data_IF_789924756272
#
_entry.id   IF_789924756272
#
_cell.length_a   1.000
_cell.length_b   1.000
_cell.length_c   1.000
_cell.angle_alpha   90.00
_cell.angle_beta   90.00
_cell.angle_gamma   90.00
#
_symmetry.space_group_name_H-M   'P 1'
#
loop_
_entity.id
_entity.type
_entity.pdbx_description
1 polymer ?
#
# COMPACT_ATOMS: atom_id res chain seq x y z
N UNK A 1 8.21 -5.90 -29.48
CA UNK A 1 7.09 -6.38 -29.13
C UNK A 1 7.40 -7.73 -28.33
N UNK A 2 7.16 -7.90 -27.14
CA UNK A 2 6.73 -9.17 -27.03
C UNK A 2 5.25 -9.77 -27.11
N UNK A 3 5.08 -11.11 -27.36
CA UNK A 3 3.81 -11.50 -27.16
C UNK A 3 3.08 -11.58 -25.85
N UNK A 4 1.82 -11.32 -25.89
CA UNK A 4 1.02 -10.85 -24.86
C UNK A 4 0.80 -12.84 -23.93
N UNK A 5 1.17 -13.11 -23.34
CA UNK A 5 0.96 -14.69 -22.21
C UNK A 5 -0.53 -14.84 -22.66
N UNK A 6 -0.84 -16.42 -22.71
CA UNK A 6 -2.32 -16.47 -23.02
C UNK A 6 -2.80 -16.45 -21.35
N UNK A 7 -3.84 -15.55 -20.71
CA UNK A 7 -4.60 -16.06 -20.00
C UNK A 7 -4.46 -17.11 -19.27
N UNK A 8 -3.67 -17.40 -18.47
CA UNK A 8 -3.90 -19.10 -18.05
C UNK A 8 -5.42 -19.55 -16.83
N UNK A 9 -6.01 -20.16 -17.20
CA UNK A 9 -7.75 -20.49 -16.66
C UNK A 9 -6.90 -20.69 -14.77
N UNK A 10 -6.68 -19.92 -14.36
CA UNK A 10 -6.61 -20.58 -12.80
C UNK A 10 -7.28 -22.15 -12.56
N UNK A 11 -6.42 -22.72 -12.27
CA UNK A 11 -6.95 -24.06 -11.68
C UNK A 11 -7.27 -23.44 -9.76
N UNK A 12 -6.82 -22.53 -9.46
CA UNK A 12 -6.65 -22.31 -8.38
C UNK A 12 -7.73 -21.11 -7.52
N UNK A 13 -8.40 -20.38 -8.36
CA UNK A 13 -9.72 -20.20 -8.07
C UNK A 13 -10.89 -20.05 -8.94
N UNK A 14 -12.10 -20.12 -8.58
CA UNK A 14 -13.44 -20.10 -9.14
C UNK A 14 -13.81 -18.60 -9.35
N UNK A 15 -14.28 -17.72 -10.15
CA UNK A 15 -15.25 -16.78 -9.55
C UNK A 15 -16.01 -17.02 -10.35
N UNK A 16 -17.30 -16.16 -9.53
CA UNK A 16 -18.87 -15.96 -10.04
C UNK A 16 -18.95 -14.49 -10.06
N UNK A 17 -20.37 -14.24 -11.27
CA UNK A 17 -20.78 -13.02 -11.16
C UNK A 17 -22.26 -13.11 -10.66
N UNK A 18 -22.48 -12.02 -9.35
CA UNK A 18 -24.30 -11.80 -9.23
C UNK A 18 -24.84 -10.44 -9.66
N UNK A 19 -25.42 -11.27 -10.91
CA UNK A 19 -26.15 -9.51 -11.23
C UNK A 19 -27.65 -10.26 -11.41
N UNK A 20 -28.33 -9.38 -11.99
CA UNK A 20 -29.79 -9.14 -12.08
C UNK A 20 -30.40 -8.87 -13.70
N UNK A 21 -31.50 -9.39 -14.35
CA UNK A 21 -32.19 -9.32 -15.46
C UNK A 21 -32.34 -7.92 -15.04
N UNK A 22 -32.94 -7.13 -16.38
CA UNK A 22 -33.44 -5.60 -16.44
C UNK A 22 -34.36 -5.30 -15.38
N UNK A 23 -35.68 -6.00 -15.35
CA UNK A 23 -36.95 -6.03 -14.72
C UNK A 23 -36.03 -5.87 -12.98
N UNK A 24 -35.70 -6.40 -12.32
CA UNK A 24 -34.68 -6.70 -11.11
C UNK A 24 -34.20 -6.01 -10.75
N UNK A 25 -33.03 -5.30 -11.76
CA UNK A 25 -32.24 -4.32 -11.71
C UNK A 25 -33.06 -2.78 -10.77
N UNK A 26 -33.54 -2.05 -10.90
CA UNK A 26 -34.75 -1.52 -10.44
C UNK A 26 -35.12 -1.48 -8.97
N UNK A 27 -35.51 -2.68 -8.66
CA UNK A 27 -36.25 -3.16 -7.50
C UNK A 27 -34.84 -3.02 -6.48
N UNK A 28 -33.63 -3.56 -6.90
CA UNK A 28 -32.19 -4.10 -6.10
C UNK A 28 -31.68 -2.51 -5.78
N UNK A 29 -31.63 -1.29 -7.12
CA UNK A 29 -31.08 -0.58 -6.81
C UNK A 29 -31.68 0.40 -5.87
N UNK A 30 -33.04 0.05 -5.64
CA UNK A 30 -33.97 1.11 -4.73
C UNK A 30 -33.35 0.61 -2.84
N UNK A 31 -32.83 0.06 -2.94
CA UNK A 31 -32.10 -0.79 -1.65
C UNK A 31 -31.41 0.35 -1.24
N UNK A 32 -31.02 0.84 0.04
CA UNK A 32 -29.80 1.40 0.68
C UNK A 32 -28.55 0.31 0.41
N UNK A 33 -27.03 1.12 0.16
CA UNK A 33 -26.01 0.61 -0.06
C UNK A 33 -25.72 -0.19 0.68
N UNK A 34 -26.08 -0.35 1.95
CA UNK A 34 -25.87 -0.80 3.29
C UNK A 34 -26.45 -2.48 3.29
N UNK A 35 -27.59 -2.83 2.64
CA UNK A 35 -28.49 -3.75 2.38
C UNK A 35 -28.36 -4.29 1.08
N UNK A 36 -27.80 -3.45 0.21
CA UNK A 36 -27.10 -4.03 -0.95
C UNK A 36 -26.18 -5.36 -0.84
N UNK A 37 -25.16 -4.15 -0.26
CA UNK A 37 -24.00 -4.95 0.50
C UNK A 37 -23.84 -6.18 1.17
N UNK A 38 -25.03 -6.01 2.64
CA UNK A 38 -25.58 -7.09 3.06
C UNK A 38 -26.30 -8.68 2.20
N UNK A 39 -26.74 -8.02 1.16
CA UNK A 39 -27.59 -9.39 0.33
C UNK A 39 -26.73 -10.19 -0.65
N UNK A 40 -25.13 -9.38 -1.40
CA UNK A 40 -24.59 -9.86 -1.84
C UNK A 40 -23.65 -10.39 -0.81
N UNK A 41 -23.18 -10.29 0.57
CA UNK A 41 -22.37 -10.90 1.20
C UNK A 41 -23.42 -12.10 1.60
N UNK A 42 -24.19 -12.26 1.80
CA UNK A 42 -25.16 -13.23 2.27
C UNK A 42 -25.39 -14.44 0.87
N UNK A 43 -25.34 -14.01 -0.18
CA UNK A 43 -25.24 -14.92 -0.96
C UNK A 43 -24.28 -15.45 -1.78
N UNK A 44 -23.40 -14.94 -1.50
CA UNK A 44 -21.73 -15.33 -1.79
C UNK A 44 -21.48 -16.28 -0.43
N UNK A 45 -21.15 -15.85 0.52
CA UNK A 45 -21.29 -16.86 1.66
C UNK A 45 -22.26 -18.54 1.78
N UNK A 46 -23.56 -18.44 1.06
CA UNK A 46 -24.37 -19.40 1.28
C UNK A 46 -23.78 -19.88 -0.19
N UNK A 47 -23.57 -19.71 -0.92
CA UNK A 47 -22.69 -20.15 -2.28
C UNK A 47 -21.48 -20.91 -1.89
N UNK A 48 -20.87 -19.96 -1.17
CA UNK A 48 -19.64 -20.72 -0.68
C UNK A 48 -19.76 -22.21 0.25
N UNK A 49 -20.79 -21.86 1.05
CA UNK A 49 -21.16 -22.95 1.85
C UNK A 49 -21.91 -24.29 1.43
N UNK A 50 -22.26 -23.83 0.20
CA UNK A 50 -22.95 -25.09 -0.70
C UNK A 50 -21.93 -25.66 -1.39
N UNK A 51 -21.10 -25.20 -1.86
CA UNK A 51 -19.46 -25.50 -2.08
C UNK A 51 -18.84 -26.39 -1.47
N UNK A 52 -19.21 -26.21 -0.56
CA UNK A 52 -18.22 -26.70 0.73
C UNK A 52 -16.32 -25.91 0.75
N UNK A 53 -16.55 -24.44 0.38
CA UNK A 53 -15.82 -23.38 0.38
C UNK A 53 -15.74 -22.66 1.33
N UNK A 54 -14.83 -21.68 1.26
CA UNK A 54 -14.65 -20.08 1.52
C UNK A 54 -14.72 -18.84 0.30
N UNK A 55 -14.97 -17.70 1.07
CA UNK A 55 -15.11 -16.50 0.31
C UNK A 55 -13.71 -16.07 0.60
N UNK A 56 -12.94 -16.04 -0.71
CA UNK A 56 -11.62 -15.18 -0.84
C UNK A 56 -11.42 -13.37 -0.83
N UNK A 57 -12.90 -13.33 -1.71
CA UNK A 57 -13.03 -12.20 -2.15
C UNK A 57 -14.07 -11.67 -2.95
N UNK A 58 -14.85 -10.78 -2.35
CA UNK A 58 -16.26 -10.29 -2.87
C UNK A 58 -15.73 -8.47 -3.25
N UNK A 59 -16.37 -7.93 -4.56
CA UNK A 59 -15.91 -7.13 -4.79
C UNK A 59 -17.51 -6.53 -5.87
N UNK A 60 -18.14 -5.55 -5.75
CA UNK A 60 -19.49 -4.71 -5.91
C UNK A 60 -18.71 -3.41 -6.66
N UNK A 61 -19.56 -4.02 -7.95
CA UNK A 61 -19.62 -3.12 -9.13
C UNK A 61 -20.92 -2.16 -9.50
N UNK A 62 -20.32 -0.40 -9.00
CA UNK A 62 -21.67 -0.20 -9.08
C UNK A 62 -21.46 1.43 -9.94
N UNK A 63 -20.18 1.08 -10.88
CA UNK A 63 -19.91 2.54 -12.06
C UNK A 63 -20.10 1.84 -13.34
N UNK A 64 -20.94 0.68 -13.59
CA UNK A 64 -20.95 0.38 -14.61
C UNK A 64 -22.94 0.08 -14.88
N UNK A 65 -23.26 -0.44 -16.09
CA UNK A 65 -24.16 -0.44 -16.58
C UNK A 65 -25.61 -1.22 -15.73
N UNK A 66 -25.33 -1.76 -15.25
CA UNK A 66 -25.88 -2.72 -14.15
C UNK A 66 -25.42 -3.04 -12.74
N UNK A 67 -25.69 -2.82 -11.65
CA UNK A 67 -25.28 -2.78 -10.60
C UNK A 67 -25.03 -4.46 -10.51
N UNK A 68 -23.45 -5.03 -10.05
CA UNK A 68 -22.79 -6.32 -10.11
C UNK A 68 -21.65 -6.73 -8.92
N UNK A 69 -21.47 -7.74 -8.56
CA UNK A 69 -21.19 -8.27 -7.66
C UNK A 69 -20.12 -9.73 -8.44
N UNK A 70 -18.45 -9.46 -8.01
CA UNK A 70 -18.03 -10.60 -8.55
C UNK A 70 -17.31 -11.23 -7.27
N UNK A 71 -17.93 -12.18 -7.23
CA UNK A 71 -16.44 -13.34 -5.52
C UNK A 71 -15.85 -14.21 -6.44
N UNK A 72 -14.94 -14.13 -5.43
CA UNK A 72 -13.89 -15.78 -5.34
C UNK A 72 -13.84 -16.31 -4.69
N UNK A 73 -13.61 -17.91 -5.27
CA UNK A 73 -13.70 -18.29 -3.71
C UNK A 73 -12.62 -19.56 -4.22
N UNK A 74 -11.94 -20.66 -3.57
CA UNK A 74 -10.85 -21.18 -3.65
C UNK A 74 -11.41 -22.35 -4.83
N UNK A 75 -10.28 -22.84 -5.06
CA UNK A 75 -11.07 -23.94 -6.64
C UNK A 75 -11.03 -25.08 -5.94
N UNK A 76 -10.78 -25.04 -4.12
CA UNK A 76 -10.61 -26.37 -3.64
C UNK A 76 -11.37 -26.21 -2.32
N UNK A 77 -12.31 -27.61 -1.90
CA UNK A 77 -13.13 -27.67 -0.32
C UNK A 77 -12.09 -27.52 0.58
N UNK A 78 -12.65 -27.02 1.51
CA UNK A 78 -12.21 -27.16 2.91
C UNK A 78 -11.40 -28.44 3.25
N UNK A 79 -11.77 -29.57 2.68
CA UNK A 79 -11.13 -30.86 2.74
C UNK A 79 -10.04 -31.44 1.65
N UNK A 80 -9.77 -30.45 0.74
CA UNK A 80 -9.08 -30.33 0.04
C UNK A 80 -9.06 -31.03 -1.82
N UNK A 81 -10.75 -31.25 -1.44
CA UNK A 81 -11.43 -31.65 -2.78
C UNK A 81 -11.26 -30.78 -4.18
N UNK A 82 -10.97 -30.79 -5.36
CA UNK A 82 -11.56 -30.01 -6.00
C UNK A 82 -13.18 -28.99 -6.12
N UNK A 83 -13.09 -28.35 -5.91
CA UNK A 83 -14.63 -27.81 -6.76
C UNK A 83 -15.53 -28.41 -7.86
N UNK A 84 -14.94 -28.47 -8.99
CA UNK A 84 -15.04 -29.00 -10.13
C UNK A 84 -15.73 -30.38 -9.65
N UNK A 85 -15.53 -31.27 -8.99
CA UNK A 85 -16.09 -32.23 -8.27
C UNK A 85 -17.63 -32.19 -7.73
N UNK A 86 -18.10 -31.05 -6.94
CA UNK A 86 -18.90 -31.12 -6.46
C UNK A 86 -19.62 -30.25 -7.22
N UNK A 87 -19.23 -29.19 -7.57
CA UNK A 87 -19.99 -27.80 -9.26
C UNK A 87 -20.19 -28.86 -10.18
N UNK A 88 -21.42 -29.86 -9.79
CA UNK A 88 -21.95 -30.50 -11.05
C UNK A 88 -24.06 -30.15 -11.07
N UNK A 89 -23.95 -30.20 -11.93
CA UNK A 89 -25.53 -30.32 -12.67
C UNK A 89 -26.53 -29.76 -11.75
N UNK A 90 -26.34 -30.60 -10.82
CA UNK A 90 -27.32 -30.36 -9.18
C UNK A 90 -26.80 -29.37 -8.55
N UNK A 91 -25.65 -29.26 -7.73
CA UNK A 91 -25.04 -28.20 -6.99
C UNK A 91 -25.24 -26.42 -7.65
N UNK A 92 -25.11 -26.61 -9.01
CA UNK A 92 -25.32 -25.51 -9.92
C UNK A 92 -27.00 -24.69 -9.96
N UNK A 93 -27.41 -25.49 -10.08
CA UNK A 93 -28.77 -25.49 -9.94
C UNK A 93 -29.31 -24.95 -8.42
N UNK A 94 -29.32 -25.44 -7.49
CA UNK A 94 -28.95 -25.04 -6.40
C UNK A 94 -28.46 -23.71 -5.63
N UNK A 95 -27.49 -23.72 -6.30
CA UNK A 95 -27.20 -22.11 -6.27
C UNK A 95 -27.80 -21.14 -7.21
N UNK A 96 -28.05 -20.84 -8.39
CA UNK A 96 -28.89 -20.40 -8.77
C UNK A 96 -30.34 -20.12 -7.91
N UNK A 97 -30.59 -21.43 -6.87
CA UNK A 97 -32.24 -21.12 -6.11
C UNK A 97 -31.70 -20.19 -4.56
N UNK A 98 -30.62 -20.64 -3.90
CA UNK A 98 -30.09 -20.29 -2.84
C UNK A 98 -30.07 -18.80 -3.41
N UNK A 99 -29.38 -18.01 -4.33
CA UNK A 99 -29.62 -16.58 -4.72
C UNK A 99 -30.66 -16.07 -5.01
N UNK A 100 -31.55 -16.27 -5.66
CA UNK A 100 -33.07 -16.26 -5.60
C UNK A 100 -33.59 -15.92 -4.56
N UNK A 101 -33.88 -17.28 -3.45
CA UNK A 101 -34.29 -16.73 -2.48
C UNK A 101 -33.75 -15.72 -1.35
N UNK A 102 -32.45 -16.08 -1.45
CA UNK A 102 -31.59 -14.74 -0.51
C UNK A 102 -31.71 -13.38 -0.89
N UNK A 103 -31.80 -13.31 -2.63
CA UNK A 103 -32.19 -11.69 -2.79
C UNK A 103 -33.63 -11.35 -2.82
N UNK A 104 -34.28 -12.74 -3.03
CA UNK A 104 -35.79 -12.10 -2.68
C UNK A 104 -36.31 -11.41 -1.57
N UNK A 105 -35.39 -12.21 -0.21
CA UNK A 105 -36.00 -12.09 0.96
C UNK A 105 -35.18 -10.65 1.41
N UNK A 106 -34.36 -9.93 0.97
CA UNK A 106 -34.01 -8.26 0.69
C UNK A 106 -34.39 -7.49 0.18
N UNK A 107 -34.76 -7.83 -1.41
CA UNK A 107 -35.62 -6.97 -2.74
C UNK A 107 -36.95 -8.11 -2.74
N UNK A 108 -37.97 -7.81 -2.22
CA UNK A 108 -39.46 -8.40 -2.49
C UNK A 108 -39.51 -7.78 -3.93
N UNK A 109 -39.66 -8.97 -4.88
CA UNK A 109 -40.24 -8.59 -6.25
C UNK A 109 -39.04 -9.56 -7.20
N UNK A 110 -37.63 -9.74 -6.18
CA UNK A 110 -36.99 -10.72 -7.21
C UNK A 110 -37.19 -11.72 -7.09
N UNK A 111 -37.49 -12.48 -7.95
CA UNK A 111 -37.84 -14.08 -8.20
C UNK A 111 -36.80 -14.94 -9.19
N UNK A 112 -36.83 -16.14 -9.38
CA UNK A 112 -35.85 -17.12 -9.70
C UNK A 112 -36.25 -17.37 -11.15
N UNK A 113 -34.87 -17.00 -12.02
CA UNK A 113 -35.38 -16.70 -13.24
C UNK A 113 -36.12 -18.17 -13.92
N UNK A 114 -36.54 -17.99 -15.26
CA UNK A 114 -36.95 -19.27 -16.51
C UNK A 114 -35.69 -20.31 -16.28
N UNK A 115 -36.26 -21.56 -16.46
CA UNK A 115 -34.89 -22.32 -16.67
C UNK A 115 -34.76 -22.61 -18.11
N UNK A 116 -33.59 -22.44 -18.73
CA UNK A 116 -33.39 -23.04 -20.34
C UNK A 116 -34.30 -24.01 -20.88
N UNK A 117 -34.57 -24.91 -20.68
CA UNK A 117 -35.89 -26.15 -20.96
C UNK A 117 -37.14 -25.16 -21.27
N UNK A 118 -37.45 -24.86 -20.09
CA UNK A 118 -38.83 -24.07 -19.73
C UNK A 118 -38.75 -22.67 -21.14
N UNK A 119 -37.53 -22.22 -21.27
CA UNK A 119 -37.44 -21.00 -22.30
C UNK A 119 -37.56 -21.66 -23.95
N UNK A 120 -37.16 -22.48 -23.67
CA UNK A 120 -37.39 -23.36 -25.13
C UNK A 120 -38.37 -24.23 -25.56
N UNK A 121 -39.19 -24.67 -24.56
CA UNK A 121 -40.45 -25.43 -24.57
C UNK A 121 -41.49 -24.14 -25.23
N UNK A 122 -41.18 -23.01 -24.43
CA UNK A 122 -41.87 -21.71 -24.45
C UNK A 122 -41.75 -20.79 -26.03
N UNK A 123 -40.71 -21.69 -26.88
CA UNK A 123 -40.83 -21.07 -28.41
C UNK A 123 -39.01 -20.43 -28.54
N UNK A 124 -38.51 -20.06 -27.77
CA UNK A 124 -37.32 -19.19 -28.19
C UNK A 124 -35.90 -20.37 -28.43
N UNK A 125 -35.47 -19.47 -29.62
CA UNK A 125 -34.16 -20.00 -30.69
C UNK A 125 -33.18 -20.25 -29.15
N UNK A 126 -32.35 -21.62 -29.31
CA UNK A 126 -31.37 -22.19 -29.25
C UNK A 126 -30.00 -21.37 -28.55
N UNK A 127 -29.79 -20.31 -29.88
CA UNK A 127 -28.61 -19.46 -29.32
C UNK A 127 -29.02 -18.59 -28.49
N UNK A 128 -30.44 -17.96 -28.51
CA UNK A 128 -30.79 -17.13 -27.49
C UNK A 128 -30.55 -17.91 -26.03
N UNK A 129 -30.39 -18.79 -25.50
CA UNK A 129 -30.38 -19.47 -24.24
C UNK A 129 -28.55 -19.66 -23.92
N UNK A 130 -27.70 -19.68 -25.04
CA UNK A 130 -26.70 -19.72 -24.55
C UNK A 130 -25.72 -18.78 -23.96
N UNK A 131 -25.01 -18.98 -23.06
CA UNK A 131 -23.90 -17.67 -22.27
C UNK A 131 -23.25 -17.03 -23.17
N UNK A 132 -23.49 -15.68 -23.53
CA UNK A 132 -22.60 -14.57 -24.49
C UNK A 132 -21.40 -14.25 -23.11
N UNK A 133 -20.37 -13.91 -23.74
CA UNK A 133 -19.48 -13.34 -22.90
C UNK A 133 -19.83 -11.49 -23.29
N UNK A 134 -19.36 -10.96 -22.45
CA UNK A 134 -19.37 -9.31 -22.60
C UNK A 134 -18.50 -8.50 -23.99
N UNK A 135 -17.81 -9.23 -23.93
CA UNK A 135 -16.73 -8.81 -25.56
C UNK A 135 -17.50 -9.28 -26.42
N UNK A 136 -18.08 -10.85 -26.80
CA UNK A 136 -18.85 -11.31 -27.76
C UNK A 136 -19.93 -10.01 -28.01
N UNK A 137 -20.91 -9.93 -26.76
CA UNK A 137 -21.93 -9.06 -27.16
C UNK A 137 -21.94 -7.55 -27.63
N UNK A 138 -20.59 -6.84 -26.94
CA UNK A 138 -20.05 -5.59 -27.33
C UNK A 138 -19.89 -5.75 -29.17
N UNK A 139 -19.24 -7.36 -29.66
CA UNK A 139 -18.45 -7.23 -30.75
C UNK A 139 -19.62 -7.36 -31.90
N UNK A 140 -20.87 -8.08 -31.47
CA UNK A 140 -21.82 -8.15 -32.50
C UNK A 140 -23.03 -7.24 -32.24
N UNK A 141 -23.32 -6.40 -31.38
CA UNK A 141 -24.68 -5.46 -31.11
C UNK A 141 -24.36 -4.28 -32.38
N UNK A 142 -23.44 -3.78 -33.26
CA UNK A 142 -23.66 -3.32 -34.34
C UNK A 142 -24.20 -3.57 -34.92
N UNK A 143 -23.73 -5.23 -35.59
CA UNK A 143 -24.31 -6.37 -36.35
C UNK A 143 -25.77 -6.19 -36.20
N UNK A 144 -26.22 -6.55 -34.95
CA UNK A 144 -27.55 -6.43 -34.53
C UNK A 144 -28.48 -5.33 -34.43
N UNK A 145 -27.98 -4.06 -34.52
CA UNK A 145 -28.42 -2.89 -34.37
C UNK A 145 -29.09 -2.66 -36.27
N UNK A 146 -27.85 -3.36 -37.09
CA UNK A 146 -27.92 -3.10 -38.48
C UNK A 146 -29.24 -4.08 -39.17
N UNK A 147 -28.92 -5.40 -38.36
CA UNK A 147 -30.09 -6.42 -38.93
C UNK A 147 -31.53 -5.66 -38.63
N UNK A 148 -31.53 -4.95 -37.18
CA UNK A 148 -33.06 -4.44 -36.61
C UNK A 148 -33.50 -3.45 -37.31
N UNK A 149 -32.62 -2.74 -38.04
CA UNK A 149 -32.72 -1.45 -38.82
C UNK A 149 -33.32 -1.91 -40.15
N UNK A 150 -32.69 -2.60 -41.07
CA UNK A 150 -33.37 -3.40 -42.07
C UNK A 150 -34.64 -4.25 -41.65
N UNK A 151 -34.96 -4.65 -41.01
CA UNK A 151 -35.69 -5.59 -40.21
C UNK A 151 -37.48 -3.95 -40.32
N UNK A 152 -36.96 -3.39 -39.59
CA UNK A 152 -37.67 -1.64 -39.84
C UNK A 152 -37.95 -1.39 -41.09
N UNK A 153 -37.31 -1.25 -41.73
CA UNK A 153 -37.82 -0.48 -43.39
C UNK A 153 -38.54 -1.87 -43.85
N UNK A 154 -38.23 -3.20 -43.31
CA UNK A 154 -39.13 -4.18 -44.29
C UNK A 154 -40.90 -4.39 -43.70
N UNK A 155 -40.75 -3.82 -42.19
CA UNK A 155 -42.02 -4.03 -41.30
C UNK A 155 -42.89 -2.67 -42.03
N UNK A 156 -41.95 -1.77 -42.01
CA UNK A 156 -42.55 -0.45 -42.41
C UNK A 156 -43.01 -0.11 -44.39
N UNK A 157 -42.55 -1.00 -45.16
CA UNK A 157 -43.06 -1.02 -46.72
C UNK A 157 -44.40 -1.69 -46.37
N UNK A 158 -44.05 -3.47 -45.88
CA UNK A 158 -45.54 -4.13 -45.10
C UNK A 158 -46.24 -3.31 -44.75
N UNK A 159 -46.47 -2.38 -43.69
CA UNK A 159 -47.60 -1.08 -43.07
C UNK A 159 -47.69 -0.86 -44.51
N UNK A 160 -47.43 -0.25 -45.60
CA UNK A 160 -47.52 0.89 -46.14
C UNK A 160 -48.51 0.17 -47.47
N UNK A 161 -47.88 -0.88 -47.76
CA UNK A 161 -48.43 -2.01 -48.55
C UNK A 161 -50.07 -2.79 -48.29
N UNK A 162 -50.10 -2.83 -47.24
CA UNK A 162 -51.28 -2.99 -46.84
C UNK A 162 -52.32 -2.02 -46.94
N UNK A 163 -51.97 -0.41 -45.92
CA UNK A 163 -52.47 0.49 -45.65
C UNK A 163 -52.95 0.75 -47.26
N UNK A 164 -52.34 0.85 -48.34
CA UNK A 164 -52.57 0.72 -49.96
C UNK A 164 -53.62 0.45 -50.63
N UNK A 165 -53.36 -0.88 -49.97
CA UNK A 165 -55.09 -1.93 -50.54
C UNK A 165 -56.20 -1.75 -49.46
N UNK A 166 -56.18 -1.54 -48.11
CA UNK A 166 -57.07 -1.34 -47.80
C UNK A 166 -58.01 -0.22 -48.15
N UNK A 167 -56.79 0.63 -48.84
CA UNK A 167 -57.64 2.14 -49.14
C UNK A 167 -58.41 1.74 -50.47
N UNK A 168 -57.75 1.00 -51.33
CA UNK A 168 -58.35 0.62 -52.49
C UNK A 168 -59.42 -0.18 -52.60
N UNK A 169 -59.46 -1.55 -51.44
CA UNK A 169 -60.79 -2.31 -50.90
C UNK A 169 -61.72 -1.33 -50.48
N UNK A 170 -61.50 0.13 -49.57
CA UNK A 170 -62.26 0.81 -48.97
C UNK A 170 -63.43 1.24 -50.49
N UNK A 171 -62.41 1.74 -51.39
CA UNK A 171 -63.13 2.51 -52.45
C UNK A 171 -64.07 1.55 -53.28
N UNK A 172 -63.27 0.46 -53.21
CA UNK A 172 -64.17 -0.51 -53.98
C UNK A 172 -65.49 -1.13 -53.81
N UNK A 173 -65.88 -0.83 -52.25
CA UNK A 173 -67.09 -0.93 -51.62
C UNK A 173 -68.68 -0.15 -51.73
N UNK A 174 -67.86 0.92 -52.64
CA UNK A 174 -68.83 1.19 -52.81
C UNK A 174 -69.78 1.41 -54.10
N UNK A 175 -69.10 -0.11 -54.57
CA UNK A 175 -69.58 0.04 -56.27
C UNK A 175 -70.52 -1.73 -56.60
N UNK A 176 -70.48 -2.06 -57.81
CA UNK A 176 -71.31 -3.43 -58.45
C UNK A 176 -70.59 -4.79 -57.41
N UNK A 177 -69.16 -4.38 -56.75
CA UNK A 177 -68.22 -5.48 -56.18
C UNK A 177 -68.26 -5.51 -54.57
N UNK A 178 -69.53 -5.14 -53.93
CA UNK A 178 -69.08 -4.54 -52.74
C UNK A 178 -68.86 -5.57 -51.28
N UNK A 179 -69.16 -6.53 -51.58
CA UNK A 179 -69.45 -7.63 -50.71
C UNK A 179 -67.91 -8.52 -50.53
N UNK A 180 -67.33 -8.66 -52.07
CA UNK A 180 -66.28 -8.95 -51.66
C UNK A 180 -64.90 -8.17 -51.42
N UNK A 181 -65.47 -6.89 -51.81
CA UNK A 181 -64.50 -5.98 -51.30
C UNK A 181 -64.01 -5.34 -50.05
N UNK A 182 -65.64 -5.67 -48.84
CA UNK A 182 -65.52 -5.47 -47.68
C UNK A 182 -64.99 -6.50 -46.83
N UNK A 183 -64.83 -7.83 -47.37
CA UNK A 183 -64.05 -8.56 -46.65
C UNK A 183 -62.45 -8.61 -46.90
N UNK A 184 -62.17 -8.18 -48.18
CA UNK A 184 -61.00 -7.78 -48.49
C UNK A 184 -60.50 -6.60 -47.18
N UNK A 185 -61.12 -5.90 -47.13
CA UNK A 185 -61.34 -4.33 -46.49
C UNK A 185 -60.65 -5.02 -45.06
N UNK A 186 -61.65 -5.53 -44.04
CA UNK A 186 -61.80 -6.71 -42.73
C UNK A 186 -60.04 -7.26 -43.02
N UNK A 187 -59.65 -8.13 -44.11
CA UNK A 187 -58.62 -9.07 -43.73
C UNK A 187 -57.34 -7.73 -43.80
N UNK A 188 -57.11 -6.74 -44.97
CA UNK A 188 -56.05 -5.86 -44.69
C UNK A 188 -55.97 -4.95 -43.41
N UNK A 189 -56.90 -4.71 -42.52
CA UNK A 189 -57.21 -4.04 -41.67
C UNK A 189 -56.26 -4.76 -40.42
N UNK A 190 -56.50 -6.27 -40.49
CA UNK A 190 -56.05 -6.99 -39.25
C UNK A 190 -54.67 -7.10 -39.75
N UNK A 191 -54.52 -7.30 -40.98
CA UNK A 191 -53.07 -7.27 -41.46
C UNK A 191 -52.13 -5.73 -41.01
N UNK A 192 -52.97 -4.86 -41.26
CA UNK A 192 -52.24 -3.49 -40.80
C UNK A 192 -51.95 -3.36 -39.37
N UNK A 193 -52.95 -3.87 -38.96
CA UNK A 193 -52.67 -4.10 -37.21
C UNK A 193 -51.87 -4.86 -36.48
N UNK A 194 -51.38 -6.25 -36.99
CA UNK A 194 -50.48 -6.43 -36.88
C UNK A 194 -48.89 -6.21 -37.42
N UNK A 195 -48.92 -5.75 -38.21
CA UNK A 195 -47.68 -4.73 -38.84
C UNK A 195 -47.10 -3.58 -38.25
N UNK A 196 -47.85 -3.07 -37.86
CA UNK A 196 -48.12 -1.92 -36.91
C UNK A 196 -47.71 -2.55 -35.36
N UNK A 197 -47.72 -3.67 -34.99
CA UNK A 197 -47.36 -4.28 -33.45
C UNK A 197 -45.92 -4.69 -33.88
N UNK A 198 -45.77 -5.37 -34.79
CA UNK A 198 -44.64 -6.18 -34.80
C UNK A 198 -43.76 -4.76 -35.43
N UNK A 199 -43.86 -3.29 -36.02
CA UNK A 199 -42.77 -2.37 -36.13
C UNK A 199 -42.87 -1.49 -34.71
N UNK A 200 -44.06 -1.50 -33.77
CA UNK A 200 -43.72 -0.83 -32.95
C UNK A 200 -42.61 -1.52 -31.91
N UNK A 201 -42.61 -3.31 -32.10
CA UNK A 201 -41.81 -4.06 -31.24
C UNK A 201 -40.41 -3.93 -31.90
N UNK A 202 -40.46 -4.01 -33.28
CA UNK A 202 -38.87 -3.42 -33.55
C UNK A 202 -37.97 -2.27 -33.35
N UNK A 203 -38.93 -1.10 -33.67
CA UNK A 203 -38.74 0.41 -32.75
C UNK A 203 -38.14 0.10 -31.15
N UNK A 204 -39.24 -0.68 -30.24
CA UNK A 204 -38.55 -0.80 -29.17
C UNK A 204 -36.83 -1.15 -29.24
N UNK A 205 -37.00 -2.69 -29.66
CA UNK A 205 -35.61 -3.43 -29.33
C UNK A 205 -34.78 -2.68 -30.14
N UNK A 206 -34.71 -1.64 -31.38
CA UNK A 206 -33.87 -0.38 -31.51
C UNK A 206 -33.73 0.62 -30.45
N UNK A 207 -34.56 1.17 -30.26
CA UNK A 207 -33.85 1.79 -29.01
C UNK A 207 -33.02 1.59 -27.46
N UNK A 208 -33.55 -0.07 -26.96
CA UNK A 208 -32.67 -0.88 -26.34
C UNK A 208 -31.38 -0.85 -26.63
N UNK A 209 -31.21 -1.65 -27.93
CA UNK A 209 -29.82 -1.67 -28.40
C UNK A 209 -29.12 -0.50 -28.47
N UNK A 210 -29.48 0.57 -28.94
CA UNK A 210 -28.92 2.04 -29.23
C UNK A 210 -28.32 2.69 -27.42
N UNK A 211 -29.58 2.31 -26.53
CA UNK A 211 -28.99 2.83 -25.20
C UNK A 211 -28.05 2.15 -25.07
N UNK A 212 -27.92 0.54 -25.04
CA UNK A 212 -26.72 0.07 -24.71
C UNK A 212 -25.41 0.20 -25.50
N UNK A 213 -25.27 0.48 -26.85
CA UNK A 213 -24.49 0.62 -27.65
C UNK A 213 -23.70 2.46 -26.77
N UNK A 214 -24.49 3.46 -26.21
CA UNK A 214 -24.02 4.64 -26.06
C UNK A 214 -23.21 4.60 -24.14
N UNK A 215 -24.02 3.59 -23.76
CA UNK A 215 -23.87 3.22 -22.66
C UNK A 215 -21.88 2.68 -22.14
N UNK A 216 -21.66 1.69 -23.81
CA UNK A 216 -20.82 0.83 -23.57
C UNK A 216 -19.58 2.35 -24.37
N UNK A 217 -20.18 3.07 -25.00
CA UNK A 217 -19.25 4.20 -25.38
C UNK A 217 -19.25 5.10 -24.49
N UNK A 218 -20.26 5.26 -23.56
CA UNK A 218 -19.61 6.18 -22.08
C UNK A 218 -18.17 5.42 -21.37
N UNK A 219 -18.93 4.33 -20.81
CA UNK A 219 -17.44 3.88 -20.21
C UNK A 219 -16.25 3.56 -20.91
N UNK A 220 -16.10 3.28 -22.83
CA UNK A 220 -14.95 3.41 -23.18
C UNK A 220 -14.45 4.88 -22.97
N UNK A 221 -15.07 6.14 -22.93
CA UNK A 221 -14.69 7.11 -22.71
C UNK A 221 -13.65 7.23 -21.41
N UNK A 222 -14.44 7.02 -20.42
CA UNK A 222 -14.19 6.90 -18.93
C UNK A 222 -12.65 6.23 -18.60
N UNK A 223 -12.79 4.86 -19.36
CA UNK A 223 -11.46 4.27 -19.07
C UNK A 223 -10.35 4.97 -19.89
N UNK A 224 -10.30 5.45 -21.17
CA UNK A 224 -9.68 5.93 -22.04
C UNK A 224 -8.97 7.27 -20.88
N UNK A 225 -9.81 8.21 -20.30
CA UNK A 225 -9.40 9.40 -19.19
C UNK A 225 -8.65 8.88 -17.97
N UNK A 226 -8.76 7.63 -17.87
CA UNK A 226 -8.39 6.66 -16.62
C UNK A 226 -7.23 6.49 -16.83
N UNK A 227 -6.82 5.74 -18.30
CA UNK A 227 -5.89 5.30 -18.96
C UNK A 227 -4.66 6.53 -18.70
N UNK A 228 -5.07 7.71 -19.27
CA UNK A 228 -4.49 8.89 -19.21
C UNK A 228 -3.81 9.10 -18.06
N UNK A 229 -4.58 9.18 -16.93
CA UNK A 229 -4.54 9.40 -15.57
C UNK A 229 -3.05 8.65 -15.14
N UNK A 230 -3.25 7.48 -15.29
CA UNK A 230 -2.35 6.32 -14.57
C UNK A 230 -1.31 6.36 -15.47
N UNK A 231 -1.01 6.94 -17.05
CA UNK A 231 0.29 7.07 -17.44
C UNK A 231 0.83 8.37 -17.64
N UNK A 232 0.27 9.26 -16.95
CA UNK A 232 0.92 10.12 -15.95
C UNK A 232 1.66 10.07 -15.18
N UNK A 233 0.64 9.02 -14.12
CA UNK A 233 1.14 8.71 -12.87
C UNK A 233 2.11 8.05 -11.94
N UNK A 234 2.73 7.33 -13.61
CA UNK A 234 2.87 6.30 -13.82
C UNK A 234 4.58 6.65 -14.51
N UNK A 235 4.43 7.82 -15.19
CA UNK A 235 5.57 8.94 -15.70
C UNK A 235 6.15 9.59 -14.82
N UNK A 236 5.77 10.31 -13.48
CA UNK A 236 6.27 11.24 -12.59
C UNK A 236 6.86 9.87 -11.36
N UNK A 237 5.99 8.75 -11.13
CA UNK A 237 6.89 7.35 -10.49
C UNK A 237 8.25 7.13 -11.49
N UNK A 238 8.20 6.91 -12.40
CA UNK A 238 9.30 6.33 -12.82
C UNK A 238 10.74 7.83 -12.83
N UNK A 239 10.31 9.01 -12.83
CA UNK A 239 10.99 10.29 -13.07
C UNK A 239 11.72 10.21 -11.65
N UNK A 240 10.60 9.97 -10.29
CA UNK A 240 11.27 9.70 -9.19
C UNK A 240 12.21 8.48 -8.67
N UNK A 241 11.70 7.73 -9.13
CA UNK A 241 12.80 6.43 -9.28
C UNK A 241 14.50 6.96 -9.45
N UNK A 242 14.10 7.25 -10.86
CA UNK A 242 15.72 7.86 -11.46
C UNK A 242 16.27 8.19 -10.54
N UNK A 243 15.61 9.66 -10.12
CA UNK A 243 16.11 10.64 -9.28
C UNK A 243 16.62 10.06 -8.13
N UNK A 244 15.78 9.20 -7.23
CA UNK A 244 16.35 8.12 -6.15
C UNK A 244 17.76 7.34 -6.20
N UNK A 245 17.62 7.03 -7.36
CA UNK A 245 18.55 5.69 -8.23
C UNK A 245 20.36 6.47 -8.04
N UNK A 246 20.20 8.04 -8.80
CA UNK A 246 20.85 8.89 -8.90
C UNK A 246 21.55 9.67 -7.45
N UNK A 247 20.54 9.86 -6.03
CA UNK A 247 20.79 10.31 -4.71
C UNK A 247 21.65 8.84 -4.52
N UNK A 248 21.58 7.53 -4.43
CA UNK A 248 21.61 6.29 -3.95
C UNK A 248 23.52 6.12 -4.71
N UNK A 249 23.65 6.69 -5.83
CA UNK A 249 24.99 6.66 -6.79
C UNK A 249 25.79 7.42 -5.86
N UNK A 250 25.60 8.88 -5.87
CA UNK A 250 26.25 9.71 -5.03
C UNK A 250 26.15 9.38 -3.92
N UNK A 251 25.53 8.66 -2.93
CA UNK A 251 25.97 8.41 -1.39
C UNK A 251 26.67 6.87 -1.79
N UNK A 252 26.37 6.14 -2.11
CA UNK A 252 27.25 5.31 -2.68
C UNK A 252 28.91 5.50 -2.68
N UNK A 253 28.86 6.42 -3.51
CA UNK A 253 30.82 6.81 -4.20
C UNK A 253 30.92 7.52 -3.13
N UNK A 254 29.99 8.61 -2.41
CA UNK A 254 30.44 9.18 -0.81
C UNK A 254 31.09 7.74 0.12
N UNK A 255 30.26 6.88 0.47
CA UNK A 255 30.66 5.92 1.22
C UNK A 255 32.07 5.43 0.99
N UNK A 256 32.06 4.59 -0.22
CA UNK A 256 33.39 4.51 -0.76
C UNK A 256 34.36 5.26 -0.88
N UNK A 257 34.50 6.88 -0.99
CA UNK A 257 35.45 7.29 -0.28
C UNK A 257 35.57 7.82 0.92
N UNK A 258 34.42 7.54 1.71
CA UNK A 258 34.81 7.25 3.23
C UNK A 258 35.55 6.36 3.67
N UNK A 259 35.53 5.09 3.12
CA UNK A 259 35.98 3.46 3.91
C UNK A 259 37.27 4.16 2.98
N UNK A 260 37.41 4.14 1.94
CA UNK A 260 38.88 4.84 1.13
C UNK A 260 39.82 5.11 2.38
N UNK A 261 39.10 6.90 2.98
CA UNK A 261 40.19 7.05 3.92
C UNK A 261 39.71 6.86 5.39
N UNK A 262 39.01 5.59 5.59
CA UNK A 262 39.12 5.29 6.73
C UNK A 262 40.08 4.03 6.32
N UNK A 263 40.33 2.68 5.53
CA UNK A 263 41.21 2.07 5.08
C UNK A 263 42.75 2.72 5.19
N UNK A 264 43.12 3.48 4.85
CA UNK A 264 43.96 4.14 4.75
C UNK A 264 44.77 4.65 6.45
N UNK A 265 43.78 4.99 7.14
CA UNK A 265 44.06 5.20 8.64
C UNK A 265 44.19 4.13 9.51
N UNK A 266 43.97 3.26 9.28
CA UNK A 266 43.87 1.84 9.73
C UNK A 266 44.82 0.32 8.72
N UNK A 267 45.80 0.73 8.08
CA UNK A 267 46.89 -0.18 7.62
C UNK A 267 47.73 -0.19 8.05
N UNK A 268 48.04 0.46 9.33
CA UNK A 268 49.09 0.18 10.68
C UNK A 268 48.67 0.89 11.73
N UNK A 269 48.72 0.69 12.85
CA UNK A 269 48.05 0.89 14.39
C UNK A 269 49.08 1.51 15.03
N UNK A 270 49.20 2.73 14.62
CA UNK A 270 49.42 4.10 15.62
C UNK A 270 48.55 4.72 15.83
N UNK A 271 48.18 5.30 16.89
CA UNK A 271 47.65 6.58 17.27
C UNK A 271 47.23 7.55 16.37
N UNK A 272 46.54 7.91 15.79
CA UNK A 272 46.03 9.15 14.84
C UNK A 272 46.25 10.63 15.44
N UNK A 273 46.30 10.95 14.11
CA UNK A 273 46.38 12.37 14.73
C UNK A 273 45.46 13.39 15.20
N UNK A 274 44.21 13.17 15.03
CA UNK A 274 42.73 13.07 15.74
C UNK A 274 43.15 12.68 17.01
N UNK A 275 43.55 11.43 17.26
CA UNK A 275 43.19 11.02 18.71
C UNK A 275 44.26 11.48 19.49
N UNK A 276 45.23 12.28 18.95
CA UNK A 276 46.68 12.84 19.55
C UNK A 276 46.11 13.89 19.91
N UNK A 277 45.65 14.66 19.70
CA UNK A 277 45.01 16.32 19.34
C UNK A 277 43.95 16.31 20.16
N UNK A 278 42.87 15.10 20.39
CA UNK A 278 41.63 15.50 20.88
C UNK A 278 42.77 15.15 22.78
N UNK A 279 43.32 14.14 22.56
CA UNK A 279 43.85 13.90 23.83
C UNK A 279 44.69 15.20 24.41
N UNK A 280 45.79 15.76 23.65
CA UNK A 280 46.37 17.21 24.13
C UNK A 280 45.31 17.94 24.54
N UNK A 281 44.25 18.28 23.54
CA UNK A 281 43.18 19.48 24.30
C UNK A 281 42.67 18.53 25.24
N UNK A 282 41.91 17.53 25.97
CA UNK A 282 41.62 17.13 27.05
C UNK A 282 42.29 17.51 27.76
N UNK A 283 43.71 16.96 28.10
CA UNK A 283 44.66 17.20 29.02
C UNK A 283 45.39 18.73 29.66
N UNK A 284 44.85 19.23 28.37
CA UNK A 284 45.32 20.91 28.07
C UNK A 284 43.93 20.99 28.95
N UNK A 285 42.69 20.78 29.18
CA UNK A 285 42.12 21.43 29.97
C UNK A 285 41.55 21.04 31.16
N UNK A 286 42.22 19.60 31.81
CA UNK A 286 42.43 19.55 32.77
C UNK A 286 43.62 20.21 33.53
N UNK A 287 44.49 20.05 32.49
CA UNK A 287 45.67 21.35 33.30
C UNK A 287 45.27 22.79 33.45
N UNK A 288 44.09 23.22 32.92
CA UNK A 288 43.87 24.73 32.90
C UNK A 288 42.91 24.45 34.18
N UNK A 289 42.11 23.88 34.52
CA UNK A 289 41.33 23.30 35.81
C UNK A 289 41.67 23.45 36.97
N UNK A 290 42.58 22.36 37.34
CA UNK A 290 43.51 21.75 38.15
C UNK A 290 44.99 22.65 38.50
N UNK A 291 45.46 23.75 37.92
CA UNK A 291 46.16 24.76 37.60
C UNK A 291 47.87 24.00 37.52
N UNK A 292 47.41 22.82 36.68
CA UNK A 292 49.14 21.80 36.62
C UNK A 292 49.81 22.53 36.02
N UNK A 293 51.06 23.25 35.99
CA UNK A 293 52.09 23.29 34.59
C UNK A 293 52.43 21.96 34.01
N UNK A 294 52.19 22.51 32.46
CA UNK A 294 52.63 21.21 31.30
C UNK A 294 54.30 21.45 32.02
N UNK A 295 54.71 20.47 31.99
CA UNK A 295 56.65 20.55 32.42
C UNK A 295 56.23 18.61 32.64
N UNK A 296 58.05 18.23 31.64
CA UNK A 296 58.10 17.12 32.20
C UNK A 296 58.01 16.67 33.56
N UNK A 297 58.09 17.29 34.68
CA UNK A 297 57.43 16.33 35.97
C UNK A 297 56.33 16.69 36.11
N UNK A 298 55.08 17.26 35.59
CA UNK A 298 54.03 17.37 36.39
C UNK A 298 52.85 16.48 34.82
N UNK A 299 53.04 16.42 33.41
CA UNK A 299 52.56 15.86 32.57
C UNK A 299 53.66 14.66 31.77
N UNK A 300 52.96 13.79 32.05
CA UNK A 300 54.06 12.92 31.90
C UNK A 300 52.86 11.62 31.26
N UNK A 301 53.88 11.32 29.53
CA UNK A 301 52.79 9.83 29.16
C UNK A 301 54.13 8.44 30.30
N UNK A 302 52.94 7.62 30.66
CA UNK A 302 53.98 6.36 31.35
C UNK A 302 55.21 5.99 30.95
N UNK A 303 55.60 6.15 29.79
CA UNK A 303 56.68 6.09 29.39
C UNK A 303 58.22 6.39 29.86
N UNK A 304 57.77 7.86 30.07
CA UNK A 304 58.55 8.76 30.39
C UNK A 304 59.03 8.88 31.94
N UNK A 305 57.83 8.27 32.80
CA UNK A 305 58.10 8.54 34.39
C UNK A 305 59.30 7.81 34.64
N UNK A 306 59.84 6.07 34.56
CA UNK A 306 60.81 5.93 34.59
C UNK A 306 61.96 6.69 33.93
N UNK A 307 62.75 7.26 33.26
CA UNK A 307 63.50 7.99 32.98
C UNK A 307 63.53 9.35 33.33
N UNK A 308 62.40 10.10 33.73
CA UNK A 308 62.05 11.47 33.75
C UNK A 308 62.32 11.72 35.64
N UNK A 309 61.56 10.96 36.33
CA UNK A 309 61.60 10.85 37.54
C UNK A 309 62.27 9.97 38.57
N UNK A 310 62.39 8.81 38.05
CA UNK A 310 63.57 7.19 38.70
C UNK A 310 62.51 6.50 39.41
N UNK A 311 61.61 6.41 38.99
CA UNK A 311 60.36 5.34 39.52
C UNK A 311 60.41 4.62 38.37
N UNK A 312 60.83 2.82 39.38
CA UNK A 312 60.82 2.18 38.67
C UNK A 312 59.15 1.12 38.28
N UNK A 313 58.56 1.27 37.18
CA UNK A 313 57.30 0.40 36.48
C UNK A 313 57.74 -0.52 36.22
N UNK A 314 56.62 -1.50 36.41
CA UNK A 314 56.12 -2.80 36.10
C UNK A 314 54.87 -2.53 34.93
N UNK A 315 55.13 -3.29 33.56
CA UNK A 315 54.39 -3.70 32.91
C UNK A 315 53.88 -2.60 32.16
N UNK A 316 55.21 -1.74 31.19
CA UNK A 316 55.27 -0.85 30.00
C UNK A 316 54.14 -0.92 28.84
N UNK A 317 53.12 -0.06 28.89
CA UNK A 317 52.05 0.76 28.22
C UNK A 317 52.71 1.71 27.78
N UNK A 318 53.39 1.78 27.02
CA UNK A 318 53.97 3.43 26.47
C UNK A 318 53.53 3.82 25.06
N UNK A 319 52.87 5.20 24.94
CA UNK A 319 52.49 6.03 23.90
C UNK A 319 54.46 6.34 23.66
N UNK A 320 55.32 5.47 23.35
CA UNK A 320 56.72 5.64 22.66
C UNK A 320 56.65 5.72 21.35
N UNK A 321 55.41 5.63 20.57
CA UNK A 321 55.21 6.08 18.89
C UNK A 321 53.92 6.91 18.77
N UNK A 322 54.08 8.00 18.12
CA UNK A 322 53.10 9.09 17.68
C UNK A 322 52.98 8.82 16.37
N UNK A 323 51.48 9.34 15.67
CA UNK A 323 51.40 9.65 14.16
C UNK A 323 52.88 9.81 13.57
N UNK A 324 53.00 9.51 12.20
CA UNK A 324 53.75 9.89 11.44
C UNK A 324 55.35 9.23 12.02
N UNK A 325 55.33 8.39 12.71
CA UNK A 325 57.05 8.14 13.25
C UNK A 325 56.92 6.57 12.74
N UNK A 326 58.27 5.72 12.31
CA UNK A 326 58.23 4.59 11.27
C UNK A 326 58.54 3.84 12.13
N UNK A 327 59.11 4.00 13.81
CA UNK A 327 59.13 3.28 14.99
C UNK A 327 59.07 4.11 15.94
N UNK A 328 59.06 2.79 17.26
CA UNK A 328 58.74 3.84 18.80
C UNK A 328 60.14 4.50 19.25
N UNK A 329 60.01 5.44 19.30
CA UNK A 329 61.02 6.83 19.58
C UNK A 329 61.06 7.10 21.17
N UNK A 330 62.32 7.71 21.64
CA UNK A 330 63.03 8.15 22.90
C UNK A 330 61.56 8.60 23.52
N UNK A 331 61.14 8.00 25.17
CA UNK A 331 60.40 7.86 25.50
C UNK A 331 60.15 9.41 26.03
N UNK A 332 61.12 10.69 26.51
CA UNK A 332 61.58 11.57 27.04
C UNK A 332 61.48 12.61 25.95
N UNK A 333 61.88 12.11 24.53
CA UNK A 333 61.45 13.41 23.20
C UNK A 333 59.95 12.79 22.78
N UNK A 334 59.76 11.54 22.94
CA UNK A 334 58.20 11.57 22.44
C UNK A 334 57.18 12.56 23.41
N UNK A 335 57.47 12.57 25.34
CA UNK A 335 57.07 12.73 25.85
C UNK A 335 56.92 14.36 25.48
N UNK A 336 57.88 15.24 25.13
CA UNK A 336 58.08 16.88 24.36
C UNK A 336 57.30 16.73 23.46
N UNK A 337 57.10 15.88 22.49
CA UNK A 337 56.47 16.43 21.47
C UNK A 337 54.72 16.33 21.85
N UNK A 338 54.42 15.46 22.63
CA UNK A 338 52.72 15.74 23.37
C UNK A 338 52.73 16.59 24.34
N UNK A 339 53.94 17.12 25.10
CA UNK A 339 53.44 18.23 26.12
C UNK A 339 53.18 19.73 24.82
N UNK A 340 54.33 19.75 23.66
CA UNK A 340 53.76 20.61 22.96
C UNK A 340 52.96 20.84 22.29
N UNK A 341 52.15 19.59 21.67
CA UNK A 341 50.44 19.85 21.43
C UNK A 341 49.78 20.15 22.65
N UNK A 342 49.86 19.59 23.58
CA UNK A 342 49.10 20.43 25.54
C UNK A 342 49.29 21.63 25.45
N UNK A 343 50.97 22.21 25.24
CA UNK A 343 50.87 23.61 25.62
C UNK A 343 50.43 24.65 24.06
N UNK A 344 50.54 24.12 23.21
CA UNK A 344 50.01 24.82 22.02
C UNK A 344 48.21 24.66 22.10
N UNK A 345 47.96 23.90 23.02
CA UNK A 345 46.66 23.47 23.14
C UNK A 345 45.95 24.55 24.31
N UNK A 346 46.83 24.62 25.31
CA UNK A 346 46.82 25.88 26.44
C UNK A 346 46.78 27.17 25.89
N UNK A 347 47.23 27.52 24.92
CA UNK A 347 47.30 28.73 24.32
C UNK A 347 45.94 28.69 23.64
N UNK A 348 44.59 27.93 23.24
CA UNK A 348 43.43 28.08 22.78
C UNK A 348 42.39 28.31 23.42
N UNK A 349 41.20 28.65 23.53
CA UNK A 349 40.40 28.91 24.56
C UNK A 349 39.82 27.42 24.67
N UNK A 350 39.42 27.31 26.11
CA UNK A 350 38.94 25.61 26.67
C UNK A 350 38.19 25.94 25.78
N UNK A 351 38.69 24.82 24.50
CA UNK A 351 37.15 24.25 23.88
C UNK A 351 36.04 23.72 24.79
N UNK A 352 34.89 24.14 24.67
CA UNK A 352 33.70 23.52 25.51
C UNK A 352 34.08 21.70 25.36
N UNK A 353 34.52 21.56 26.22
CA UNK A 353 34.66 20.40 25.85
C UNK A 353 33.38 19.25 26.37
N UNK A 354 32.91 18.20 25.00
CA UNK A 354 32.07 17.83 24.59
C UNK A 354 32.35 16.53 25.51
N UNK A 355 31.92 16.96 26.92
CA UNK A 355 32.31 15.98 28.04
C UNK A 355 30.83 15.20 27.64
N UNK A 356 31.78 13.33 27.53
CA UNK A 356 30.93 12.27 27.45
C UNK A 356 29.75 12.10 27.99
N UNK A 357 28.63 13.41 27.56
CA UNK A 357 27.36 13.14 28.50
C UNK A 357 26.28 12.57 28.33
N UNK A 358 26.48 11.04 28.40
CA UNK A 358 25.43 10.87 27.93
C UNK A 358 24.09 10.92 28.51
N UNK A 359 23.22 11.13 27.86
CA UNK A 359 21.62 11.34 28.37
C UNK A 359 21.37 10.06 29.00
N UNK A 360 21.24 10.17 29.95
CA UNK A 360 20.85 9.20 31.25
C UNK A 360 19.14 9.43 31.58
N UNK A 361 18.83 8.33 31.60
CA UNK A 361 17.73 8.30 32.07
C UNK A 361 16.86 6.82 32.85
N UNK A 362 15.47 6.66 33.94
CA UNK A 362 14.99 5.61 34.57
C UNK A 362 15.45 4.32 33.25
N UNK A 363 15.62 3.43 33.65
CA UNK A 363 15.75 2.13 32.39
C UNK A 363 17.50 2.30 31.94
N UNK A 364 18.58 3.21 32.44
CA UNK A 364 19.75 3.01 31.29
C UNK A 364 20.43 2.53 32.46
N UNK A 365 21.70 1.94 31.47
CA UNK A 365 22.20 1.06 32.14
C UNK A 365 23.81 1.33 31.86
N UNK A 366 25.13 0.33 32.69
CA UNK A 366 26.13 0.40 32.16
C UNK A 366 27.31 1.63 32.87
N UNK A 367 28.34 1.44 32.50
CA UNK A 367 29.58 2.40 33.40
C UNK A 367 29.34 4.07 33.55
N UNK A 368 28.46 4.57 32.80
CA UNK A 368 28.15 5.80 32.95
C UNK A 368 27.06 6.07 34.11
N UNK A 369 26.06 4.96 34.02
CA UNK A 369 25.11 5.51 35.02
C UNK A 369 26.35 5.18 36.79
N UNK A 370 26.21 4.28 36.63
CA UNK A 370 27.54 3.62 37.61
C UNK A 370 28.48 5.16 38.26
N UNK A 371 28.78 5.82 36.93
CA UNK A 371 29.78 7.08 37.59
C UNK A 371 28.47 8.29 38.11
N UNK A 372 27.51 8.35 37.48
CA UNK A 372 26.50 8.95 37.86
C UNK A 372 26.03 8.82 39.57
N UNK A 373 26.17 8.00 39.60
CA UNK A 373 25.44 7.14 40.95
C UNK A 373 26.46 7.40 42.01
N UNK A 374 27.37 7.22 41.68
CA UNK A 374 28.49 7.98 42.60
C UNK A 374 29.07 9.03 42.84
N UNK A 375 28.50 9.79 41.96
CA UNK A 375 28.80 11.81 42.05
C UNK A 375 27.96 11.67 42.53
N UNK A 376 26.34 11.48 42.75
CA UNK A 376 25.24 11.67 43.40
C UNK A 376 25.28 11.19 44.57
N UNK A 377 26.03 10.02 44.63
CA UNK A 377 26.48 9.70 46.58
C UNK A 377 27.49 10.79 47.04
N UNK A 378 28.55 11.12 46.27
CA UNK A 378 29.02 12.34 46.89
C UNK A 378 28.91 13.48 46.93
N UNK A 379 27.50 13.85 46.50
CA UNK A 379 26.63 14.98 46.85
C UNK A 379 25.84 15.12 48.13
N UNK A 380 25.83 13.53 48.81
CA UNK A 380 25.07 13.64 49.55
C UNK A 380 24.06 13.71 48.88
N UNK A 381 23.27 13.10 48.49
CA UNK A 381 21.97 12.35 47.62
C UNK A 381 22.29 11.00 47.55
N UNK A 382 20.84 10.15 47.54
CA UNK A 382 21.13 8.75 47.75
C UNK A 382 20.42 8.20 46.81
N UNK A 383 21.58 7.54 45.28
CA UNK A 383 20.94 7.01 44.16
C UNK A 383 21.05 5.52 44.77
N UNK A 384 21.17 5.29 45.77
CA UNK A 384 20.97 3.59 46.12
C UNK A 384 22.09 2.96 45.55
N UNK A 385 22.40 1.59 45.82
CA UNK A 385 24.33 0.93 45.24
C UNK A 385 24.31 1.64 44.17
N UNK A 386 25.53 1.42 44.07
CA UNK A 386 26.66 1.63 42.59
C UNK A 386 26.61 0.53 41.64
N UNK A 387 25.36 0.17 41.38
CA UNK A 387 25.36 -1.23 40.46
C UNK A 387 25.30 -0.61 39.29
N UNK A 388 25.33 0.62 38.48
CA UNK A 388 25.11 1.02 37.35
C UNK A 388 24.10 0.97 36.73
N UNK A 389 22.97 0.13 37.08
CA UNK A 389 21.30 0.65 36.76
C UNK A 389 20.91 1.23 37.55
N UNK A 390 20.18 2.57 36.34
CA UNK A 390 19.08 3.67 36.89
C UNK A 390 17.90 3.48 36.89
N UNK A 391 17.87 2.80 38.14
CA UNK A 391 16.73 2.68 38.93
C UNK A 391 15.80 3.45 39.73
N UNK A 392 14.49 3.69 40.61
CA UNK A 392 13.96 4.49 40.71
C UNK A 392 14.57 5.04 42.04
N UNK A 393 15.55 5.04 42.63
CA UNK A 393 16.53 5.66 43.74
C UNK A 393 17.16 6.73 42.90
N UNK A 394 18.21 6.27 42.00
CA UNK A 394 19.01 7.03 41.26
C UNK A 394 18.13 7.79 40.42
N UNK A 395 16.75 7.75 39.67
CA UNK A 395 16.14 9.41 39.13
C UNK A 395 15.59 9.47 40.31
N UNK A 396 15.17 9.37 41.59
CA UNK A 396 14.93 10.09 42.80
C UNK A 396 15.85 11.09 42.86
N UNK A 397 17.09 10.72 43.23
CA UNK A 397 18.52 11.29 43.73
C UNK A 397 18.62 12.37 42.50
N UNK A 398 18.29 12.36 41.25
CA UNK A 398 18.90 12.91 40.47
C UNK A 398 17.98 14.27 39.85
N UNK A 399 16.75 13.81 40.89
CA UNK A 399 15.37 14.83 40.91
C UNK A 399 15.52 15.58 42.05
N UNK A 400 16.06 15.12 42.72
CA UNK A 400 16.57 16.07 44.34
C UNK A 400 17.77 17.04 43.80
N UNK A 401 18.78 16.52 43.48
CA UNK A 401 20.10 17.15 42.70
C UNK A 401 19.37 18.42 41.68
N UNK A 402 18.78 17.61 40.71
CA UNK A 402 18.46 19.20 39.99
C UNK A 402 17.77 20.24 40.53
N UNK A 403 16.73 19.99 41.82
CA UNK A 403 16.16 21.05 42.30
C UNK A 403 17.05 22.10 43.09
N UNK A 404 18.20 21.05 43.97
CA UNK A 404 19.47 22.09 44.71
C UNK A 404 20.16 22.73 43.61
N UNK A 405 20.22 22.38 42.53
CA UNK A 405 21.38 22.99 41.26
C UNK A 405 20.48 23.92 40.68
N UNK A 406 18.98 24.09 40.86
CA UNK A 406 18.23 25.72 40.18
C UNK A 406 18.14 24.87 38.60
N UNK A 407 17.97 23.72 38.41
CA UNK A 407 17.76 22.76 37.29
C UNK A 407 16.24 22.38 37.04
N UNK A 408 15.82 22.19 35.51
CA UNK A 408 14.43 21.27 35.82
C UNK A 408 14.60 20.08 36.16
N UNK A 409 13.64 19.74 37.45
CA UNK A 409 13.81 18.52 38.26
C UNK A 409 12.74 17.41 37.80
N UNK A 410 13.47 17.05 36.17
CA UNK A 410 12.94 16.23 35.69
C UNK A 410 13.33 14.80 35.28
N UNK A 411 14.63 14.39 36.11
CA UNK A 411 14.99 13.28 36.39
C UNK A 411 15.86 12.51 35.76
N UNK A 412 15.82 13.22 34.29
CA UNK A 412 17.25 13.37 32.91
C UNK A 412 18.41 13.93 33.17
N UNK A 413 19.83 13.15 32.80
CA UNK A 413 20.86 13.32 33.13
C UNK A 413 21.32 13.88 31.48
N UNK A 414 21.04 15.34 31.18
CA UNK A 414 21.49 16.01 29.93
C UNK A 414 22.68 16.55 30.51
N UNK A 415 23.07 17.08 29.12
CA UNK A 415 24.73 17.90 29.40
C UNK A 415 24.63 19.01 30.31
N UNK A 416 23.47 20.00 30.75
CA UNK A 416 23.32 20.95 31.48
C UNK A 416 23.45 20.25 33.23
N UNK A 417 22.77 18.89 33.05
CA UNK A 417 22.81 18.17 34.82
C UNK A 417 23.75 17.78 35.21
N UNK A 418 24.76 17.21 34.10
CA UNK A 418 26.01 16.56 33.85
C UNK A 418 27.03 18.11 33.89
N UNK A 419 27.04 19.27 33.68
CA UNK A 419 27.87 20.20 33.71
C UNK A 419 27.65 20.42 35.14
N UNK A 420 26.50 20.74 36.05
CA UNK A 420 26.38 20.92 37.01
C UNK A 420 26.97 19.82 37.84
N UNK A 421 26.60 18.47 37.96
CA UNK A 421 27.44 17.51 38.78
C UNK A 421 29.09 17.56 38.80
N UNK A 422 29.98 18.11 37.42
CA UNK A 422 31.06 18.63 37.15
C UNK A 422 31.62 19.75 38.06
N UNK A 423 30.96 20.82 38.50
CA UNK A 423 31.11 22.00 38.88
C UNK A 423 30.62 21.78 40.48
N UNK A 424 32.15 21.00 40.81
CA UNK A 424 32.21 21.12 42.05
C UNK A 424 32.17 22.35 42.62
N UNK A 425 31.45 22.58 44.12
CA UNK A 425 31.93 24.29 44.54
C UNK A 425 33.27 24.16 45.18
#
# INVERSE_FOLDING_TARGET
MLPAAPVARSLWSRSGIITFGHEAQPIFAALTPDRQDAAYREVTEAVAARLGTTVSGLVVHRDEAADHAHFQCPGFTRDGMPVSKIAKREALRDLQTIAAEIMGRHAPGIERGTSRWQRIAAGEDYADTVHKSAAEMRSRLPAEIAAREAELVAAQEKLDKNTALLAKAQATAEGKRAEKARRNAVTYERRMEAARSELAGIEADLKRLRGLQDSIRAENRKLAKDGERIAQENGQKAAESRRLDEALAQKKTRIASLRARLQSLNAAYPITDLQIDVMATFVADLCRIYRIPVTRRTVLSHAEVQPTLGIKQNAKWDISWLPGMDKPGDPVAVGDQLRARIGAAMGQPATETVAYTPLLRRGSTGDAVEYLQSLLAERDFDPGPIDGAFGARTARAAVEYQKSSGLAPDGIIGPMTWAALFKGD
#
